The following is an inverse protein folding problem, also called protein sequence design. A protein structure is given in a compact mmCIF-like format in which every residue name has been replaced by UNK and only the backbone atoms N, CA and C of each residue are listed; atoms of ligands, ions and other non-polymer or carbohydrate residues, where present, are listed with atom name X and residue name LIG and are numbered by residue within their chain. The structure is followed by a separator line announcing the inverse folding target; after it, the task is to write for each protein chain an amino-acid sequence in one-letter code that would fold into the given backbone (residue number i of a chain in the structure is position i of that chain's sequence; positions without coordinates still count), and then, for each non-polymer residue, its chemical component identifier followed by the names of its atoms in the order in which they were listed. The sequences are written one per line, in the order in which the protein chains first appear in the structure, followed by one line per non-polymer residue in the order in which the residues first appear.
data_IF_515290477840
#
_entry.id   IF_515290477840
#
_cell.length_a   1.000
_cell.length_b   1.000
_cell.length_c   1.000
_cell.angle_alpha   90.00
_cell.angle_beta   90.00
_cell.angle_gamma   90.00
#
_symmetry.space_group_name_H-M   'P 1'
#
loop_
_entity.id
_entity.type
_entity.pdbx_description
1 polymer ?
#
# COMPACT_ATOMS: atom_id res chain seq x y z
N UNK A 1 8.95 6.14 -9.87
CA UNK A 1 7.44 5.23 -9.61
C UNK A 1 7.74 3.99 -8.98
N UNK A 2 7.68 3.45 -8.14
CA UNK A 2 7.47 2.05 -7.61
C UNK A 2 5.98 1.42 -7.98
N UNK A 3 6.02 0.54 -9.15
CA UNK A 3 4.82 0.14 -9.58
C UNK A 3 4.34 -1.28 -8.53
N UNK A 4 3.65 -1.54 -7.99
CA UNK A 4 3.10 -2.74 -7.17
C UNK A 4 1.67 -2.47 -7.39
N UNK A 5 0.65 -3.78 -7.30
CA UNK A 5 0.04 -3.93 -7.17
C UNK A 5 -0.68 -3.15 -5.72
N UNK A 6 -1.95 -2.77 -5.96
CA UNK A 6 -2.49 -1.92 -4.35
C UNK A 6 -2.86 -3.38 -3.25
N UNK A 7 -3.36 -3.90 -3.89
CA UNK A 7 -4.16 -4.73 -2.85
C UNK A 7 -2.89 -5.99 -2.47
N UNK A 8 -2.10 -6.22 -2.94
CA UNK A 8 -0.30 -6.46 -2.13
C UNK A 8 0.51 -5.47 -1.57
N UNK A 9 0.51 -4.30 -1.88
CA UNK A 9 0.55 -3.42 -0.90
C UNK A 9 -0.22 -3.20 0.49
N UNK A 10 -1.53 -3.41 0.45
CA UNK A 10 -2.21 -3.52 1.01
C UNK A 10 -2.46 -4.46 2.40
N UNK A 11 -1.67 -5.66 1.51
CA UNK A 11 -1.45 -6.93 2.65
C UNK A 11 -0.39 -6.82 3.11
N UNK A 12 0.70 -6.32 2.29
CA UNK A 12 2.14 -5.93 3.38
C UNK A 12 1.72 -4.79 4.48
N UNK A 13 1.21 -4.22 4.26
CA UNK A 13 0.77 -2.37 4.96
C UNK A 13 -0.10 -2.81 6.95
N UNK A 14 -1.26 -3.84 6.28
CA UNK A 14 -1.92 -4.78 7.16
C UNK A 14 -0.51 -5.18 8.15
N UNK A 15 0.02 -6.39 7.81
CA UNK A 15 1.21 -7.34 8.44
C UNK A 15 1.85 -6.43 9.13
N UNK A 16 2.63 -5.05 8.42
CA UNK A 16 3.09 -4.34 8.60
C UNK A 16 2.67 -3.51 10.44
N UNK A 17 1.51 -2.95 10.34
CA UNK A 17 0.02 -1.80 11.31
C UNK A 17 0.21 -3.65 12.47
N UNK A 18 -0.14 -4.60 12.14
CA UNK A 18 -0.04 -6.03 13.05
C UNK A 18 1.34 -6.11 13.64
N UNK A 19 2.35 -6.18 13.47
CA UNK A 19 3.63 -6.29 13.67
C UNK A 19 4.04 -5.06 14.71
N UNK A 20 3.66 -3.94 14.59
CA UNK A 20 4.06 -2.84 14.93
C UNK A 20 2.92 -2.88 16.43
N UNK A 21 2.52 -3.72 16.90
CA UNK A 21 1.32 -3.97 17.79
C UNK A 21 0.01 -3.25 17.68
N UNK A 22 -0.62 -2.66 16.72
CA UNK A 22 -1.87 -2.27 15.81
C UNK A 22 -2.75 -3.60 16.36
N UNK A 23 -4.14 -3.21 17.17
CA UNK A 23 -5.05 -4.66 17.04
C UNK A 23 -5.55 -4.51 15.62
N UNK A 24 -5.66 -6.45 15.08
CA UNK A 24 -5.99 -6.58 13.56
C UNK A 24 -7.50 -6.05 12.91
N UNK A 25 -8.24 -5.31 13.57
CA UNK A 25 -9.63 -5.12 13.53
C UNK A 25 -9.14 -3.47 13.39
N UNK A 26 -8.68 -2.94 13.84
CA UNK A 26 -8.07 -1.29 13.75
C UNK A 26 -7.14 -1.26 12.71
N UNK A 27 -6.39 -2.15 12.37
CA UNK A 27 -5.47 -2.15 11.16
C UNK A 27 -6.15 -2.48 10.07
N UNK A 28 -6.83 -3.50 10.39
CA UNK A 28 -7.95 -3.26 8.68
C UNK A 28 -8.71 -1.99 8.38
N UNK A 29 -9.11 -1.45 9.23
CA UNK A 29 -10.42 0.07 9.27
C UNK A 29 -9.08 0.93 8.78
N UNK A 30 -7.71 0.89 8.94
CA UNK A 30 -6.47 2.04 8.71
C UNK A 30 -6.42 1.92 7.42
N UNK A 31 -6.25 0.88 7.25
CA UNK A 31 -5.99 0.08 5.59
C UNK A 31 -7.16 0.43 4.69
N UNK A 32 -8.06 -0.07 5.00
CA UNK A 32 -9.81 0.41 4.44
C UNK A 32 -9.73 1.63 3.90
N UNK A 33 -9.56 2.56 4.85
CA UNK A 33 -10.13 3.97 5.25
C UNK A 33 -9.10 4.88 5.02
N UNK A 34 -7.88 4.96 4.85
CA UNK A 34 -6.56 6.04 4.41
C UNK A 34 -5.60 5.00 3.86
N UNK A 35 -4.93 4.02 4.40
CA UNK A 35 -4.13 3.93 3.25
C UNK A 35 -4.16 3.76 2.08
N UNK A 36 -5.29 2.30 1.55
CA UNK A 36 -6.22 2.50 0.65
C UNK A 36 -6.21 3.45 -1.06
N UNK A 37 -7.10 4.20 -0.02
CA UNK A 37 -7.48 5.98 -0.53
C UNK A 37 -6.21 6.70 -0.98
N UNK A 38 -5.32 6.50 -0.35
CA UNK A 38 -3.88 7.23 -0.40
C UNK A 38 -3.02 6.18 -1.55
N UNK A 39 -3.18 4.97 -1.39
CA UNK A 39 -2.32 4.25 -2.44
C UNK A 39 -2.91 4.70 -4.04
N UNK A 40 -4.17 4.35 -3.83
CA UNK A 40 -4.96 4.74 -5.55
C UNK A 40 -5.31 6.30 -5.57
N UNK A 41 -4.67 7.59 -4.87
CA UNK A 41 -4.63 8.79 -4.90
C UNK A 41 -2.94 8.59 -5.78
N UNK A 42 -1.82 7.84 -5.13
CA UNK A 42 -0.66 7.76 -5.59
C UNK A 42 -0.37 7.36 -7.11
N UNK A 43 -1.26 6.21 -7.16
CA UNK A 43 -1.43 5.81 -8.60
C UNK A 43 -1.77 6.44 -9.45
N UNK A 44 -2.26 7.43 -9.77
CA UNK A 44 -2.83 8.56 -10.66
C UNK A 44 -1.62 9.46 -10.97
N UNK A 45 -0.55 9.19 -10.36
CA UNK A 45 0.21 10.09 -10.64
C UNK A 45 2.12 9.53 -11.19
N UNK A 46 1.84 7.75 -11.23
CA UNK A 46 2.63 6.93 -12.02
C UNK A 46 3.01 7.57 -13.33
N UNK A 47 2.00 8.18 -14.09
CA UNK A 47 2.38 9.01 -15.53
C UNK A 47 2.87 10.38 -15.53
N UNK A 48 3.33 10.29 -14.40
CA UNK A 48 4.54 11.71 -14.16
C UNK A 48 5.81 11.43 -13.95
N UNK A 49 5.99 9.97 -14.09
CA UNK A 49 7.12 9.29 -13.45
C UNK A 49 8.12 9.46 -15.26
N UNK A 50 9.81 9.81 -14.94
CA UNK A 50 10.36 9.45 -15.97
C UNK A 50 11.05 8.05 -15.99
N UNK A 51 11.26 6.90 -14.49
CA UNK A 51 11.60 5.88 -14.40
C UNK A 51 10.55 4.67 -13.49
N UNK A 52 10.00 3.76 -14.23
CA UNK A 52 9.03 3.10 -13.33
C UNK A 52 10.06 1.32 -13.01
N UNK A 53 9.82 1.12 -11.42
CA UNK A 53 10.56 -0.02 -11.30
C UNK A 53 9.73 -0.58 -10.45
N UNK A 54 9.41 -1.91 -11.02
CA UNK A 54 8.20 -2.98 -10.79
C UNK A 54 8.67 -3.43 -9.19
N UNK A 55 8.21 -3.93 -8.47
CA UNK A 55 8.08 -4.55 -7.31
C UNK A 55 8.10 -5.94 -7.54
N UNK A 56 8.91 -6.59 -7.41
CA UNK A 56 9.35 -8.05 -7.40
C UNK A 56 8.59 -8.99 -5.48
N UNK A 57 8.28 -10.17 -5.77
CA UNK A 57 8.60 -11.40 -4.82
C UNK A 57 9.99 -11.30 -4.49
N UNK A 58 10.09 -11.88 -3.04
CA UNK A 58 11.25 -12.75 -2.94
C UNK A 58 10.88 -14.41 -2.41
#
# INVERSE_FOLDING_TARGET
FIDIDIDKAMQRVLKRHISTGKPADIAKQRVENNDRLNAELIMKSKKNADIIIKSVDF
#
